data_IF_736413664004
#
_entry.id   IF_736413664004
#
_cell.length_a   1.000
_cell.length_b   1.000
_cell.length_c   1.000
_cell.angle_alpha   90.00
_cell.angle_beta   90.00
_cell.angle_gamma   90.00
#
_symmetry.space_group_name_H-M   'P 1'
#
loop_
_entity.id
_entity.type
_entity.pdbx_description
1 polymer ?
#
# COMPACT_ATOMS: atom_id res chain seq x y z
N UNK A 1 16.09 26.13 14.13
CA UNK A 1 16.73 27.14 12.48
C UNK A 1 17.53 26.17 12.10
N UNK A 2 16.99 25.60 10.59
CA UNK A 2 17.37 25.08 9.58
C UNK A 2 18.46 25.65 9.09
N UNK A 3 19.90 25.39 8.97
CA UNK A 3 21.19 26.30 8.40
C UNK A 3 20.20 26.31 7.00
N UNK A 4 20.41 27.72 6.21
CA UNK A 4 20.00 28.12 4.73
C UNK A 4 21.00 27.13 4.40
N UNK A 5 21.02 26.59 3.39
CA UNK A 5 21.72 25.57 2.39
C UNK A 5 22.42 26.73 1.29
N UNK A 6 22.71 27.95 1.36
CA UNK A 6 23.60 28.64 0.43
C UNK A 6 24.10 27.77 -1.05
N UNK A 7 22.73 27.51 -1.74
CA UNK A 7 23.00 27.07 -3.13
C UNK A 7 21.96 27.41 -3.96
N UNK A 8 22.18 27.94 -5.02
CA UNK A 8 21.06 28.57 -5.88
C UNK A 8 19.59 27.34 -5.46
N UNK A 9 18.28 27.71 -6.45
CA UNK A 9 17.03 26.62 -6.38
C UNK A 9 17.58 25.47 -6.56
N UNK A 10 17.14 24.23 -5.57
CA UNK A 10 17.47 22.72 -5.83
C UNK A 10 16.43 22.17 -7.26
N UNK A 11 17.22 21.40 -7.56
CA UNK A 11 16.54 21.40 -9.24
C UNK A 11 14.58 20.30 -8.78
N UNK A 12 13.92 21.02 -9.17
CA UNK A 12 12.85 20.70 -8.83
C UNK A 12 12.39 19.07 -9.32
N UNK A 13 11.93 18.02 -8.17
CA UNK A 13 11.90 16.94 -8.08
C UNK A 13 10.92 16.77 -9.31
N UNK A 14 11.33 15.21 -10.18
CA UNK A 14 10.33 15.37 -11.08
C UNK A 14 9.32 14.12 -11.11
N UNK A 15 9.47 13.00 -9.84
CA UNK A 15 9.00 12.45 -9.20
C UNK A 15 8.75 12.49 -8.10
N UNK A 16 7.53 12.72 -7.41
CA UNK A 16 7.77 12.18 -5.71
C UNK A 16 6.68 10.97 -5.76
N UNK A 17 7.41 10.25 -4.88
CA UNK A 17 7.07 8.45 -4.34
C UNK A 17 6.48 9.10 -3.19
N UNK A 18 5.27 8.86 -2.86
CA UNK A 18 4.75 8.51 -1.22
C UNK A 18 4.41 7.06 -0.86
N UNK A 19 4.93 6.59 -0.18
CA UNK A 19 4.85 4.74 -0.07
C UNK A 19 4.56 4.50 1.82
N UNK A 20 3.14 4.81 1.57
CA UNK A 20 2.88 4.17 3.10
C UNK A 20 2.77 2.93 3.51
N UNK A 21 3.18 1.94 4.02
CA UNK A 21 3.22 0.91 5.03
C UNK A 21 1.98 0.44 6.06
N UNK A 22 1.17 -0.19 5.95
CA UNK A 22 0.24 0.07 6.43
C UNK A 22 0.51 -1.34 7.31
N UNK A 23 -0.04 -1.03 8.84
CA UNK A 23 0.49 -1.61 10.31
C UNK A 23 1.90 -1.71 10.33
N UNK A 24 3.22 -0.77 10.19
CA UNK A 24 4.18 -0.90 10.26
C UNK A 24 4.74 0.47 11.26
N UNK A 25 4.74 -0.45 12.72
CA UNK A 25 4.53 0.31 14.25
C UNK A 25 6.38 0.20 13.87
N UNK A 26 6.44 1.65 14.58
CA UNK A 26 7.66 2.11 15.11
C UNK A 26 8.90 1.30 16.13
N UNK A 27 7.75 1.16 17.18
CA UNK A 27 8.16 -0.25 17.80
C UNK A 27 9.08 -1.30 16.99
N UNK A 28 8.56 -2.44 15.75
CA UNK A 28 9.19 -3.10 15.22
C UNK A 28 10.20 -2.66 14.26
N UNK A 29 10.25 -1.65 13.46
CA UNK A 29 10.75 -0.89 13.02
C UNK A 29 12.68 -0.63 13.45
N UNK A 30 12.18 0.09 14.70
CA UNK A 30 13.07 -0.41 15.60
C UNK A 30 14.07 -1.23 16.21
N UNK A 31 13.27 -2.52 16.64
CA UNK A 31 13.46 -3.44 17.21
C UNK A 31 14.26 -4.21 15.97
N UNK A 32 14.24 -4.50 14.51
CA UNK A 32 14.73 -4.94 13.75
C UNK A 32 15.92 -4.12 12.60
N UNK A 33 15.88 -2.87 13.14
CA UNK A 33 16.68 -2.12 12.49
C UNK A 33 18.15 -2.31 12.27
N UNK A 34 18.61 -3.51 13.29
CA UNK A 34 19.91 -3.98 12.99
C UNK A 34 19.82 -4.74 12.14
N UNK A 35 19.22 -5.14 11.80
CA UNK A 35 18.73 -6.32 10.89
C UNK A 35 18.29 -5.88 9.49
N UNK A 36 18.64 -5.31 9.13
CA UNK A 36 17.91 -4.12 8.27
C UNK A 36 19.34 -3.72 7.19
N UNK A 37 19.36 -4.67 5.63
CA UNK A 37 20.25 -4.15 5.09
C UNK A 37 19.60 -3.49 3.74
N UNK A 38 18.56 -3.42 3.29
CA UNK A 38 18.13 -3.00 2.10
C UNK A 38 17.33 -1.85 1.98
N UNK A 39 16.28 -1.12 1.62
CA UNK A 39 15.79 -0.40 1.54
C UNK A 39 15.41 0.23 2.80
N UNK A 40 14.82 -0.12 3.68
CA UNK A 40 14.49 0.79 5.32
C UNK A 40 15.93 1.13 5.96
N UNK A 41 17.06 -0.15 5.71
CA UNK A 41 18.27 0.38 5.95
C UNK A 41 18.76 1.79 5.07
N UNK A 42 18.47 1.75 4.37
CA UNK A 42 19.40 2.85 3.54
C UNK A 42 18.21 4.41 3.57
N UNK A 43 17.35 4.30 3.69
CA UNK A 43 15.76 5.40 3.83
C UNK A 43 16.25 5.91 5.80
N UNK A 44 16.52 4.80 6.62
CA UNK A 44 17.03 5.34 8.14
C UNK A 44 18.02 5.41 7.87
N UNK A 45 19.13 5.47 6.94
CA UNK A 45 20.79 6.23 6.94
C UNK A 45 20.79 7.47 6.29
N UNK A 46 20.10 7.23 5.09
CA UNK A 46 20.29 8.33 4.22
C UNK A 46 19.28 9.55 3.95
N UNK A 47 18.08 9.10 4.88
CA UNK A 47 16.65 9.90 4.79
C UNK A 47 16.72 10.95 5.88
N UNK A 48 16.01 11.40 6.10
CA UNK A 48 15.36 12.42 7.44
C UNK A 48 14.47 11.09 8.52
N UNK A 49 14.97 10.63 9.24
CA UNK A 49 14.09 10.31 9.92
C UNK A 49 13.37 11.25 11.42
N UNK A 50 11.82 10.99 11.15
CA UNK A 50 11.26 11.56 12.36
C UNK A 50 10.63 10.89 13.32
N UNK A 51 11.23 11.25 14.59
CA UNK A 51 11.30 9.96 15.71
C UNK A 51 10.29 10.27 16.89
N UNK A 52 9.63 11.47 16.31
CA UNK A 52 8.91 11.65 17.01
C UNK A 52 7.21 12.20 16.15
N UNK A 53 6.93 11.29 15.67
CA UNK A 53 5.99 11.55 14.59
C UNK A 53 4.53 11.17 14.98
N UNK A 54 3.60 11.64 14.98
CA UNK A 54 2.51 10.54 16.11
C UNK A 54 0.74 11.26 15.09
N UNK A 55 0.68 9.75 15.22
CA UNK A 55 -0.79 10.45 14.56
C UNK A 55 -1.95 11.25 15.48
N UNK A 56 -2.19 12.18 15.13
CA UNK A 56 -3.21 12.94 16.42
C UNK A 56 -4.86 12.83 16.53
N UNK A 57 -5.16 11.47 16.05
CA UNK A 57 -6.51 10.62 16.58
C UNK A 57 -6.45 9.59 16.43
N UNK A 58 -7.45 9.27 17.36
CA UNK A 58 -7.25 7.72 18.21
C UNK A 58 -7.32 6.29 16.80
N UNK A 59 -8.51 6.91 15.91
CA UNK A 59 -8.85 5.57 15.21
C UNK A 59 -7.78 5.13 13.87
N UNK A 60 -6.83 4.33 14.17
CA UNK A 60 -5.54 4.56 13.09
C UNK A 60 -5.88 3.28 12.49
N UNK A 61 -7.19 3.29 11.82
CA UNK A 61 -7.38 2.43 10.81
C UNK A 61 -6.66 2.48 9.21
N UNK A 62 -7.10 1.93 7.96
CA UNK A 62 -6.34 1.99 7.33
C UNK A 62 -6.83 2.94 6.44
N UNK A 63 -8.50 3.05 6.39
CA UNK A 63 -9.18 4.35 6.01
C UNK A 63 -8.74 6.01 6.31
N UNK A 64 -9.28 6.09 7.98
CA UNK A 64 -8.76 7.41 8.43
C UNK A 64 -7.52 7.83 8.49
N UNK A 65 -6.81 6.15 8.55
CA UNK A 65 -4.83 6.32 8.20
C UNK A 65 -4.28 7.39 7.09
N UNK A 66 -5.09 6.59 6.28
CA UNK A 66 -5.00 7.21 4.42
C UNK A 66 -5.48 8.11 4.22
N UNK A 67 -6.58 8.93 4.86
CA UNK A 67 -6.78 9.80 4.24
C UNK A 67 -6.41 11.01 4.92
N UNK A 68 -5.49 10.55 6.09
CA UNK A 68 -4.95 11.87 6.81
C UNK A 68 -3.43 12.51 6.06
N UNK A 69 -2.63 10.80 5.40
CA UNK A 69 -1.53 11.28 5.04
C UNK A 69 -1.38 12.05 3.60
N UNK A 70 -2.27 12.47 2.67
CA UNK A 70 -2.28 13.33 1.72
C UNK A 70 -3.60 14.10 1.60
N UNK A 71 -4.19 14.27 2.68
CA UNK A 71 -5.02 15.77 3.08
C UNK A 71 -4.64 16.45 4.15
N UNK A 72 -3.79 16.12 4.46
CA UNK A 72 -3.22 16.67 5.97
C UNK A 72 -4.36 17.37 6.67
N UNK A 73 -5.65 16.95 6.75
CA UNK A 73 -6.30 16.90 7.70
C UNK A 73 -7.24 16.16 8.52
N UNK A 74 -7.45 16.07 10.19
CA UNK A 74 -7.79 15.02 10.68
C UNK A 74 -9.02 14.29 10.52
N UNK A 75 -9.40 12.98 10.63
CA UNK A 75 -10.80 12.52 10.28
C UNK A 75 -12.07 12.76 10.46
N UNK A 76 -12.22 13.83 11.61
CA UNK A 76 -13.70 14.44 11.48
C UNK A 76 -13.53 15.55 10.09
N UNK A 77 -12.68 16.22 9.85
CA UNK A 77 -12.29 17.23 8.72
C UNK A 77 -12.56 16.51 7.51
N UNK A 78 -11.80 15.19 7.08
CA UNK A 78 -11.86 14.17 6.04
C UNK A 78 -12.97 13.78 6.07
N UNK A 79 -13.86 13.47 6.67
CA UNK A 79 -14.89 12.81 6.59
C UNK A 79 -15.17 11.67 7.09
N UNK A 80 -14.03 10.63 7.10
CA UNK A 80 -13.59 9.16 6.82
C UNK A 80 -12.95 9.24 8.55
N UNK A 81 -13.92 8.60 9.39
CA UNK A 81 -14.11 8.44 10.84
C UNK A 81 -13.18 7.06 11.16
N UNK A 82 -13.33 5.95 10.39
CA UNK A 82 -12.97 4.63 10.32
C UNK A 82 -13.28 3.53 8.90
N UNK A 83 -12.85 2.65 8.78
CA UNK A 83 -12.99 2.20 8.09
C UNK A 83 -14.40 1.30 7.44
N UNK A 84 -15.58 1.61 8.23
CA UNK A 84 -16.93 1.31 8.37
C UNK A 84 -17.26 2.10 9.60
N UNK A 85 -18.73 2.60 9.73
CA UNK A 85 -18.98 3.46 10.44
C UNK A 85 -21.06 3.32 9.88
N UNK A 86 -21.57 3.26 11.03
CA UNK A 86 -22.89 3.66 11.33
C UNK A 86 -23.66 4.96 10.82
N UNK A 87 -23.99 4.99 9.58
CA UNK A 87 -24.52 6.74 9.36
C UNK A 87 -25.86 6.57 10.23
N UNK A 88 -26.12 7.38 10.71
CA UNK A 88 -27.64 7.25 11.29
C UNK A 88 -28.80 8.33 10.77
N UNK A 89 -28.31 8.82 9.52
CA UNK A 89 -28.99 9.23 8.29
C UNK A 89 -29.42 8.66 7.88
N UNK A 90 -28.40 7.76 6.99
CA UNK A 90 -28.78 6.40 6.10
C UNK A 90 -29.53 5.39 6.87
N UNK A 91 -29.76 4.92 7.93
CA UNK A 91 -29.69 3.83 9.26
C UNK A 91 -29.42 2.80 8.79
N UNK A 92 -27.53 2.37 8.41
CA UNK A 92 -27.27 1.75 7.94
C UNK A 92 -25.65 2.15 8.11
N UNK A 93 -24.58 0.78 7.93
CA UNK A 93 -23.68 0.80 7.77
C UNK A 93 -23.11 0.98 6.82
N UNK A 94 -22.17 2.20 6.65
CA UNK A 94 -21.09 2.93 5.63
C UNK A 94 -19.88 2.28 5.19
N UNK A 95 -19.14 1.87 4.03
CA UNK A 95 -17.91 2.03 4.27
C UNK A 95 -17.23 3.05 3.71
N UNK A 96 -16.39 3.17 3.96
CA UNK A 96 -15.58 4.57 3.96
C UNK A 96 -15.25 5.29 2.19
N UNK A 97 -14.88 3.96 1.50
CA UNK A 97 -14.66 4.44 0.37
C UNK A 97 -16.09 3.99 -0.95
N UNK A 98 -17.32 3.93 -0.10
CA UNK A 98 -18.54 3.67 -0.90
C UNK A 98 -18.96 4.31 -1.47
N UNK A 99 -19.00 4.40 -2.75
CA UNK A 99 -19.74 5.01 -4.25
C UNK A 99 -20.55 4.19 -4.72
N UNK A 100 -22.22 4.70 -4.54
CA UNK A 100 -23.02 3.91 -5.42
C UNK A 100 -23.29 4.37 -6.85
N UNK A 101 -22.31 5.46 -7.48
CA UNK A 101 -22.56 5.93 -8.61
C UNK A 101 -21.36 5.38 -9.30
N UNK A 102 -20.15 4.60 -8.82
CA UNK A 102 -18.81 4.44 -9.24
C UNK A 102 -19.08 2.44 -9.15
N UNK A 103 -18.90 1.88 -10.19
CA UNK A 103 -18.62 0.52 -10.09
C UNK A 103 -17.24 -0.14 -9.98
N UNK A 104 -16.90 -1.20 -9.63
CA UNK A 104 -15.58 -1.68 -9.49
C UNK A 104 -14.95 -2.29 -11.21
N UNK A 105 -13.87 -1.86 -12.40
CA UNK A 105 -13.95 -2.56 -13.22
C UNK A 105 -13.71 -4.00 -12.77
N UNK A 106 -14.61 -5.12 -13.20
CA UNK A 106 -14.13 -6.43 -13.38
C UNK A 106 -14.90 -7.10 -12.14
N UNK A 107 -15.40 -6.23 -11.58
CA UNK A 107 -16.47 -6.73 -10.26
C UNK A 107 -17.52 -5.94 -9.83
N UNK A 108 -18.28 -6.13 -10.81
CA UNK A 108 -19.69 -5.08 -11.16
C UNK A 108 -20.66 -5.53 -9.81
N UNK A 109 -20.62 -6.20 -8.64
CA UNK A 109 -21.11 -6.09 -7.47
C UNK A 109 -20.30 -5.14 -6.57
N UNK A 110 -19.22 -4.79 -6.91
CA UNK A 110 -18.66 -3.54 -5.60
C UNK A 110 -18.54 -2.17 -6.56
N UNK A 111 -18.78 -1.46 -5.52
CA UNK A 111 -18.67 0.29 -6.04
C UNK A 111 -17.53 0.85 -5.17
N UNK A 112 -17.09 1.26 -5.67
CA UNK A 112 -15.79 2.01 -4.63
C UNK A 112 -15.44 3.36 -5.21
N UNK A 113 -15.37 4.88 -4.66
CA UNK A 113 -14.72 5.84 -5.16
C UNK A 113 -14.84 6.93 -4.08
N UNK A 114 -14.75 8.34 -4.45
CA UNK A 114 -13.78 9.58 -3.37
C UNK A 114 -15.01 10.01 -2.81
N UNK A 115 -16.31 9.39 -2.93
CA UNK A 115 -17.38 10.54 -2.33
C UNK A 115 -17.48 10.87 -0.79
N UNK A 116 -17.23 10.36 -0.05
CA UNK A 116 -17.27 10.35 1.19
C UNK A 116 -15.79 11.49 1.56
N UNK A 117 -15.12 11.59 0.80
CA UNK A 117 -13.83 12.21 1.42
C UNK A 117 -14.58 13.35 1.03
N UNK A 118 -13.93 14.41 2.31
CA UNK A 118 -14.80 15.69 2.43
C UNK A 118 -13.33 16.87 2.19
N UNK A 119 -11.96 16.64 1.58
CA UNK A 119 -10.83 16.96 1.81
C UNK A 119 -9.67 16.99 0.52
N UNK A 120 -9.51 17.80 -0.28
CA UNK A 120 -8.62 17.51 -0.88
C UNK A 120 -7.25 16.93 -0.86
N UNK A 121 -7.10 16.36 -1.31
CA UNK A 121 -5.28 15.83 -1.54
C UNK A 121 -4.39 16.50 -1.75
N UNK A 122 -3.43 16.05 -1.53
CA UNK A 122 -1.95 16.86 -1.93
C UNK A 122 -1.95 17.10 -3.72
N UNK A 123 -2.28 15.58 -4.17
CA UNK A 123 -2.47 15.41 -6.22
C UNK A 123 -3.35 16.61 -6.54
N UNK A 124 -4.27 17.03 -5.88
CA UNK A 124 -5.34 18.01 -6.57
C UNK A 124 -4.77 19.08 -6.06
N UNK A 125 -4.36 19.75 -4.66
CA UNK A 125 -3.38 20.95 -5.02
C UNK A 125 -2.55 21.11 -5.98
N UNK A 126 -1.48 20.38 -6.16
CA UNK A 126 -0.64 20.09 -7.83
C UNK A 126 -1.10 20.42 -8.89
N UNK A 127 -2.28 20.13 -9.02
CA UNK A 127 -2.81 19.89 -10.48
C UNK A 127 -3.72 21.09 -9.88
N UNK A 128 -3.86 22.02 -9.17
CA UNK A 128 -4.56 23.27 -9.12
C UNK A 128 -3.66 23.88 -9.26
N UNK A 129 -2.36 23.91 -8.91
CA UNK A 129 -1.43 24.80 -8.68
C UNK A 129 -0.63 24.66 -10.21
N UNK A 130 -0.38 23.58 -10.76
CA UNK A 130 -0.48 23.70 -12.41
C UNK A 130 -0.97 22.15 -13.08
N UNK A 131 -2.20 22.42 -13.40
CA UNK A 131 -2.81 21.92 -14.41
C UNK A 131 -1.73 20.46 -15.19
N UNK A 132 -0.80 20.73 -15.40
CA UNK A 132 -0.06 19.46 -15.83
C UNK A 132 0.91 18.67 -15.32
N UNK A 133 0.82 19.11 -14.16
CA UNK A 133 0.99 17.02 -13.09
C UNK A 133 0.05 16.34 -13.35
N UNK A 134 0.64 15.05 -12.97
CA UNK A 134 -0.13 14.04 -12.56
C UNK A 134 -0.12 13.53 -11.14
N UNK A 135 -1.35 12.90 -11.17
CA UNK A 135 -1.07 12.30 -9.92
C UNK A 135 -1.89 10.67 -9.91
N UNK A 136 -1.09 9.65 -9.51
CA UNK A 136 -1.60 8.37 -9.37
C UNK A 136 -0.98 7.79 -7.89
N UNK A 137 -2.31 7.02 -7.73
CA UNK A 137 -2.04 5.73 -6.56
C UNK A 137 -2.13 4.66 -7.13
N UNK A 138 -1.36 3.40 -6.28
CA UNK A 138 -1.43 1.99 -7.15
C UNK A 138 -1.15 1.90 -5.10
N UNK A 139 -2.47 0.79 -4.69
CA UNK A 139 -2.14 -0.15 -3.35
C UNK A 139 -2.55 -1.23 -3.33
N UNK A 140 -2.67 -2.17 -2.22
CA UNK A 140 -2.96 -3.25 -1.69
C UNK A 140 -4.68 -3.10 -1.49
N UNK A 141 -5.07 -2.51 -1.09
CA UNK A 141 -6.46 -2.11 -0.84
C UNK A 141 -7.46 -1.21 -1.66
N UNK A 142 -8.35 -0.58 -2.22
CA UNK A 142 -9.38 -0.23 -2.79
C UNK A 142 -9.33 1.25 -1.74
N UNK A 143 -9.83 1.68 -0.37
CA UNK A 143 -9.36 2.30 0.53
C UNK A 143 -8.18 3.42 0.89
N UNK A 144 -6.92 2.43 0.47
CA UNK A 144 -5.96 3.09 0.88
C UNK A 144 -5.66 4.17 -0.48
N UNK A 145 -5.78 3.22 -1.37
CA UNK A 145 -6.03 3.62 -2.89
C UNK A 145 -6.91 5.32 -2.57
N UNK A 146 -7.51 5.06 -2.85
CA UNK A 146 -8.47 6.22 -2.93
C UNK A 146 -8.55 7.63 -2.61
N UNK A 147 -8.35 7.00 -1.17
CA UNK A 147 -8.18 8.05 0.00
C UNK A 147 -6.91 9.07 -0.10
N UNK A 148 -5.43 8.23 -1.03
CA UNK A 148 -4.99 9.10 -0.76
C UNK A 148 -4.74 9.79 -2.36
N UNK A 149 -5.36 9.12 -3.16
CA UNK A 149 -5.29 9.80 -4.55
C UNK A 149 -6.45 11.12 -4.40
N UNK A 150 -7.34 11.09 -3.78
CA UNK A 150 -8.82 11.57 -4.05
C UNK A 150 -9.47 11.98 -5.03
N UNK A 151 -10.11 13.06 -5.55
CA UNK A 151 -11.20 12.76 -6.55
C UNK A 151 -11.16 13.32 -8.28
N UNK A 152 -9.26 13.86 -8.01
CA UNK A 152 -9.45 13.85 -9.49
C UNK A 152 -7.71 13.60 -9.97
N UNK A 153 -7.22 12.33 -9.55
CA UNK A 153 -5.85 11.53 -9.91
C UNK A 153 -6.16 10.98 -11.26
N UNK A 154 -5.00 10.92 -12.26
CA UNK A 154 -4.84 10.17 -13.61
C UNK A 154 -4.97 8.81 -13.34
N UNK A 155 -4.83 8.37 -12.43
CA UNK A 155 -5.21 6.89 -11.93
C UNK A 155 -5.26 6.26 -11.01
N UNK A 156 -6.11 5.32 -10.86
CA UNK A 156 -6.01 5.01 -9.44
C UNK A 156 -6.25 3.51 -9.43
N UNK A 157 -5.55 2.40 -8.80
CA UNK A 157 -5.29 1.60 -8.76
C UNK A 157 -5.33 0.36 -7.39
N UNK A 158 -5.95 -0.82 -7.39
CA UNK A 158 -5.91 -1.10 -6.15
C UNK A 158 -5.76 -2.90 -6.53
N UNK A 159 -5.52 -3.71 -5.85
CA UNK A 159 -6.05 -5.50 -6.34
C UNK A 159 -7.18 -5.54 -5.53
N UNK A 160 -7.53 -6.30 -6.22
CA UNK A 160 -9.09 -6.93 -6.12
C UNK A 160 -8.67 -8.73 -6.60
N UNK A 161 -9.14 -9.34 -5.61
CA UNK A 161 -8.82 -10.83 -5.78
C UNK A 161 -9.45 -11.61 -6.73
N UNK A 162 -10.50 -11.14 -7.91
CA UNK A 162 -11.10 -12.10 -8.78
C UNK A 162 -10.08 -11.45 -9.93
N UNK A 163 -9.57 -10.61 -9.99
CA UNK A 163 -9.56 -9.58 -11.22
C UNK A 163 -7.53 -8.95 -11.45
N UNK A 164 -7.09 -9.05 -10.39
CA UNK A 164 -6.31 -8.39 -10.26
C UNK A 164 -5.67 -7.16 -10.09
N UNK A 165 -5.33 -6.10 -10.10
CA UNK A 165 -5.29 -4.52 -10.34
C UNK A 165 -6.21 -3.93 -10.88
N UNK A 166 -7.33 -3.44 -10.33
CA UNK A 166 -8.26 -2.62 -11.24
C UNK A 166 -8.62 -1.08 -10.07
N UNK A 167 -9.13 -0.43 -10.97
CA UNK A 167 -10.38 0.99 -10.54
C UNK A 167 -11.59 0.49 -10.63
N UNK A 168 -11.89 1.97 -10.51
CA UNK A 168 -13.18 2.11 -10.83
C UNK A 168 -14.28 3.09 -11.54
N UNK A 169 -15.27 3.03 -12.19
CA UNK A 169 -15.78 4.51 -13.31
C UNK A 169 -15.76 5.57 -12.52
N UNK A 170 -15.48 5.87 -11.27
CA UNK A 170 -15.34 7.07 -10.68
C UNK A 170 -13.43 7.27 -11.21
N UNK A 171 -12.69 6.66 -11.64
CA UNK A 171 -11.53 7.26 -12.38
C UNK A 171 -11.57 6.91 -13.71
N UNK A 172 -12.36 5.96 -14.41
CA UNK A 172 -11.50 5.40 -15.42
C UNK A 172 -13.03 4.50 -16.23
N UNK A 173 -13.01 4.36 -17.10
CA UNK A 173 -13.93 3.35 -17.80
C UNK A 173 -13.40 2.79 -18.00
N UNK A 174 -12.09 1.82 -18.65
CA UNK A 174 -11.24 1.18 -18.86
C UNK A 174 -9.41 0.60 -18.48
N UNK A 175 -9.23 -0.33 -17.76
CA UNK A 175 -7.96 -0.30 -17.42
C UNK A 175 -7.26 -0.10 -18.87
N UNK A 176 -5.99 0.55 -18.44
CA UNK A 176 -4.71 1.28 -18.89
C UNK A 176 -4.25 -0.50 -19.89
N UNK A 177 -4.03 -0.42 -21.18
CA UNK A 177 -3.05 -1.74 -21.99
C UNK A 177 -1.83 -1.87 -20.98
N UNK A 178 -1.25 -1.27 -20.39
CA UNK A 178 0.00 -1.74 -19.03
C UNK A 178 -0.45 -2.32 -18.11
N UNK A 179 -1.46 -1.91 -17.62
CA UNK A 179 -2.17 -2.56 -16.22
C UNK A 179 -3.16 -4.06 -16.77
N UNK A 180 -3.52 -3.90 -17.70
CA UNK A 180 -4.28 -5.25 -18.35
C UNK A 180 -2.88 -6.52 -18.62
N UNK A 181 -1.77 -6.00 -19.56
CA UNK A 181 -0.92 -6.60 -19.92
C UNK A 181 -0.37 -7.41 -18.38
N UNK A 182 -0.20 -6.30 -17.81
CA UNK A 182 0.68 -6.53 -16.02
C UNK A 182 -0.55 -7.80 -15.19
N UNK A 183 -1.41 -7.51 -14.83
CA UNK A 183 -2.88 -8.51 -14.68
C UNK A 183 -2.87 -10.02 -15.09
N UNK A 184 -2.50 -9.80 -16.45
CA UNK A 184 -2.60 -11.27 -17.39
C UNK A 184 -1.09 -11.61 -17.25
N UNK A 185 0.06 -11.44 -16.75
CA UNK A 185 0.76 -11.91 -16.19
C UNK A 185 1.27 -12.27 -15.23
N UNK A 186 0.98 -11.18 -14.42
CA UNK A 186 0.59 -11.39 -12.34
C UNK A 186 -0.40 -12.78 -12.30
N UNK A 187 -1.77 -13.10 -12.73
CA UNK A 187 -2.27 -13.95 -12.81
C UNK A 187 -1.79 -15.48 -13.41
N UNK A 188 -1.57 -15.09 -14.54
CA UNK A 188 -0.66 -16.53 -14.81
C UNK A 188 0.55 -16.83 -14.32
N UNK A 189 1.13 -16.28 -13.55
CA UNK A 189 2.44 -16.18 -12.28
C UNK A 189 1.67 -16.98 -11.79
N UNK A 190 0.59 -16.54 -10.75
CA UNK A 190 0.29 -16.98 -9.23
C UNK A 190 -0.95 -18.35 -9.64
N UNK A 191 -1.26 -18.61 -10.93
CA UNK A 191 -2.12 -19.73 -11.35
C UNK A 191 -1.32 -21.20 -11.05
N UNK A 192 -1.96 -22.11 -10.36
CA UNK A 192 -1.47 -23.38 -10.00
C UNK A 192 -0.21 -23.32 -9.22
N UNK A 193 0.77 -22.03 -8.61
CA UNK A 193 1.70 -22.28 -7.98
C UNK A 193 1.16 -22.25 -6.43
N UNK A 194 2.03 -23.19 -5.74
CA UNK A 194 2.52 -23.27 -3.94
C UNK A 194 3.89 -22.49 -4.10
N UNK A 195 3.18 -21.60 -3.11
CA UNK A 195 4.60 -20.93 -2.29
C UNK A 195 4.77 -21.41 -1.35
N UNK A 196 5.98 -21.33 -0.77
CA UNK A 196 6.55 -21.88 0.29
C UNK A 196 7.00 -20.95 0.93
N UNK A 197 6.44 -20.42 1.97
CA UNK A 197 7.03 -19.06 2.79
C UNK A 197 8.07 -19.55 3.94
N UNK A 198 9.63 -19.90 3.55
CA UNK A 198 10.83 -20.22 4.61
C UNK A 198 10.86 -18.99 4.97
N UNK A 199 11.53 -18.74 6.49
CA UNK A 199 12.49 -17.66 6.95
C UNK A 199 13.49 -17.80 6.39
N UNK A 200 14.00 -16.07 5.90
CA UNK A 200 15.26 -15.72 5.02
C UNK A 200 16.79 -16.29 5.28
N UNK A 201 16.42 -16.76 6.48
CA UNK A 201 18.22 -17.19 6.87
C UNK A 201 18.24 -19.11 6.81
N UNK A 202 16.50 -19.51 5.90
CA UNK A 202 16.40 -21.13 6.08
C UNK A 202 15.94 -22.12 7.19
N UNK A 203 16.32 -20.80 8.59
CA UNK A 203 15.75 -21.83 9.46
C UNK A 203 14.56 -21.54 10.45
N UNK A 204 13.95 -22.82 10.82
CA UNK A 204 12.52 -22.86 11.19
C UNK A 204 12.44 -21.87 12.25
N UNK A 205 11.71 -21.11 12.30
CA UNK A 205 11.18 -20.25 13.31
C UNK A 205 9.63 -20.62 13.70
N UNK A 206 9.35 -20.99 15.43
CA UNK A 206 8.53 -21.74 15.55
C UNK A 206 7.67 -21.20 16.98
N UNK A 207 7.21 -20.19 17.18
CA UNK A 207 6.11 -19.86 18.41
C UNK A 207 5.39 -20.59 18.71
N UNK A 208 5.57 -20.98 20.28
CA UNK A 208 4.89 -21.98 21.24
C UNK A 208 3.52 -21.25 21.66
N UNK A 209 2.40 -21.77 21.75
CA UNK A 209 1.22 -21.28 22.32
C UNK A 209 1.69 -20.52 23.81
N UNK A 210 1.09 -19.59 24.29
CA UNK A 210 1.05 -19.30 25.43
C UNK A 210 -0.08 -19.97 26.74
N UNK A 211 0.72 -20.59 27.54
CA UNK A 211 0.00 -21.84 28.45
C UNK A 211 0.54 -23.21 28.16
N UNK A 212 1.02 -23.69 27.23
CA UNK A 212 1.97 -25.17 27.64
C UNK A 212 0.60 -26.56 27.75
N UNK A 213 -0.41 -25.79 27.48
CA UNK A 213 -1.58 -27.15 27.23
C UNK A 213 -1.79 -27.40 25.68
N UNK A 214 -0.75 -28.41 25.27
CA UNK A 214 -1.15 -29.01 24.02
C UNK A 214 -0.51 -28.58 22.59
N UNK A 215 0.87 -28.91 22.05
CA UNK A 215 1.33 -28.30 20.94
C UNK A 215 0.97 -27.78 19.81
N UNK A 216 -0.35 -26.62 19.77
CA UNK A 216 -0.34 -26.04 18.78
C UNK A 216 0.44 -25.23 18.59
N UNK A 217 1.24 -25.03 17.59
CA UNK A 217 2.15 -24.14 16.82
C UNK A 217 0.97 -23.22 16.03
N UNK A 218 0.89 -22.31 17.00
CA UNK A 218 -0.31 -21.49 16.05
C UNK A 218 0.39 -20.43 14.83
N UNK A 219 1.78 -20.44 15.64
CA UNK A 219 2.68 -19.23 14.22
C UNK A 219 3.95 -19.86 13.79
N UNK A 220 4.84 -19.92 13.02
CA UNK A 220 5.84 -20.47 12.67
C UNK A 220 6.27 -20.56 11.04
N UNK A 221 7.24 -20.43 10.50
CA UNK A 221 8.03 -21.02 9.45
C UNK A 221 8.58 -22.18 9.56
N UNK A 222 8.47 -23.01 8.46
CA UNK A 222 8.21 -22.94 6.79
C UNK A 222 6.39 -23.14 6.74
N UNK A 223 5.52 -22.07 5.83
CA UNK A 223 4.01 -22.07 4.97
C UNK A 223 4.25 -22.33 3.81
N UNK A 224 3.44 -22.90 3.70
CA UNK A 224 2.60 -23.68 2.53
C UNK A 224 1.60 -22.81 1.79
N UNK A 225 1.65 -21.77 0.79
CA UNK A 225 0.73 -21.07 0.13
C UNK A 225 -0.12 -21.39 -0.68
N UNK A 226 -1.24 -22.12 -1.43
CA UNK A 226 -1.77 -22.66 -1.96
C UNK A 226 -2.19 -21.34 -2.82
N UNK A 227 -1.65 -20.52 -4.17
CA UNK A 227 -1.66 -19.51 -5.11
C UNK A 227 -2.80 -19.63 -6.27
N UNK A 228 -3.54 -21.12 -6.23
CA UNK A 228 -4.31 -21.43 -7.24
C UNK A 228 -5.03 -22.31 -6.93
N UNK A 229 -5.84 -22.57 -7.58
CA UNK A 229 -7.00 -23.60 -7.59
C UNK A 229 -8.74 -23.58 -6.46
N UNK A 230 -8.65 -22.08 -6.16
CA UNK A 230 -9.84 -21.26 -5.74
C UNK A 230 -9.46 -19.91 -5.53
N UNK A 231 -10.30 -19.11 -6.16
CA UNK A 231 -10.22 -17.81 -6.41
C UNK A 231 -9.10 -17.31 -5.13
N UNK A 232 -8.31 -16.60 -5.94
CA UNK A 232 -7.19 -15.90 -4.41
C UNK A 232 -7.64 -15.29 -3.69
N UNK A 233 -9.15 -14.57 -3.77
CA UNK A 233 -9.96 -14.18 -2.23
C UNK A 233 -10.11 -15.16 -1.30
N UNK A 234 -10.21 -16.64 -1.28
CA UNK A 234 -10.51 -17.48 -0.63
C UNK A 234 -9.39 -17.61 0.40
N UNK A 235 -8.20 -17.30 -0.25
CA UNK A 235 -7.03 -18.01 1.13
C UNK A 235 -7.02 -16.91 1.92
N UNK A 236 -6.72 -15.60 1.56
CA UNK A 236 -6.13 -14.46 2.64
C UNK A 236 -4.92 -14.39 2.95
N UNK A 237 -4.34 -15.93 2.52
CA UNK A 237 -2.74 -16.34 2.58
C UNK A 237 -2.01 -15.87 1.64
N UNK A 238 -2.10 -15.37 0.72
CA UNK A 238 -1.70 -14.62 -0.50
C UNK A 238 -1.22 -13.15 -0.06
N UNK A 239 -2.25 -12.78 0.35
CA UNK A 239 -2.12 -10.99 1.30
C UNK A 239 -1.37 -11.24 2.19
N UNK A 240 -1.69 -12.33 3.48
CA UNK A 240 -1.26 -12.28 4.37
C UNK A 240 0.35 -12.71 3.98
N UNK A 241 1.05 -12.24 3.14
CA UNK A 241 2.51 -12.95 2.59
C UNK A 241 3.48 -12.00 2.44
N UNK A 242 4.83 -12.20 2.13
CA UNK A 242 5.53 -11.28 1.38
C UNK A 242 5.25 -11.18 -0.09
N UNK A 243 4.84 -11.91 -0.43
CA UNK A 243 4.51 -11.80 -2.33
C UNK A 243 3.85 -11.05 -2.61
N UNK A 244 2.43 -10.24 -1.46
CA UNK A 244 1.88 -9.30 -1.83
C UNK A 244 2.15 -8.08 -2.10
N UNK A 245 3.11 -7.74 -1.10
CA UNK A 245 3.44 -6.24 -1.20
C UNK A 245 5.15 -6.48 -2.42
N UNK A 246 5.71 -7.43 -2.53
CA UNK A 246 6.05 -7.56 -3.97
C UNK A 246 5.57 -7.35 -5.45
N UNK A 247 4.00 -8.25 -5.17
CA UNK A 247 3.85 -7.86 -6.46
C UNK A 247 3.15 -6.06 -6.54
N UNK A 248 2.53 -5.59 -5.55
CA UNK A 248 1.98 -4.44 -5.38
C UNK A 248 3.12 -3.45 -5.96
N UNK A 249 4.44 -3.94 -5.59
CA UNK A 249 5.94 -2.98 -5.93
C UNK A 249 6.09 -3.30 -7.47
N UNK A 250 6.18 -4.73 -8.14
CA UNK A 250 5.78 -5.16 -9.44
C UNK A 250 5.16 -3.79 -10.14
N UNK A 251 3.80 -4.22 -9.70
CA UNK A 251 2.81 -3.19 -10.61
C UNK A 251 3.05 -1.66 -10.25
N UNK A 252 3.48 -1.42 -9.26
CA UNK A 252 4.34 -0.14 -9.49
C UNK A 252 5.48 0.56 -10.31
N UNK A 253 6.24 0.04 -10.25
CA UNK A 253 7.10 -0.42 -11.80
C UNK A 253 6.60 -0.40 -12.97
N UNK A 254 5.45 -1.20 -13.28
CA UNK A 254 4.65 -1.19 -14.76
C UNK A 254 3.87 -0.17 -14.65
N UNK A 255 3.06 0.34 -13.52
CA UNK A 255 2.58 1.90 -14.03
C UNK A 255 3.72 2.89 -14.01
N UNK A 256 5.06 3.20 -13.07
CA UNK A 256 6.16 4.33 -13.72
C UNK A 256 6.42 4.32 -15.36
N UNK A 257 6.32 2.89 -15.60
CA UNK A 257 7.07 2.87 -16.99
C UNK A 257 5.99 2.77 -18.01
N UNK A 258 4.72 2.04 -17.54
CA UNK A 258 3.61 2.98 -18.52
C UNK A 258 3.13 3.93 -19.10
N UNK A 259 2.96 4.65 -18.03
CA UNK A 259 3.04 5.73 -17.92
C UNK A 259 4.05 7.20 -17.53
N UNK A 260 5.28 6.65 -17.73
CA UNK A 260 6.62 7.37 -18.05
C UNK A 260 6.88 8.34 -17.30
N UNK A 261 6.09 7.96 -15.74
CA UNK A 261 6.20 9.36 -14.59
C UNK A 261 7.83 9.16 -14.26
N UNK A 262 7.88 10.64 -13.98
CA UNK A 262 8.98 11.36 -13.87
C UNK A 262 9.73 11.92 -15.03
N UNK A 263 8.97 12.00 -16.30
CA UNK A 263 9.99 12.07 -17.66
C UNK A 263 9.27 13.18 -18.16
N UNK A 264 8.22 13.90 -17.24
CA UNK A 264 7.15 15.14 -17.75
C UNK A 264 7.91 16.17 -17.76
N UNK A 265 7.57 17.36 -18.19
CA UNK A 265 7.76 18.74 -17.72
C UNK A 265 7.61 19.36 -16.07
N UNK A 266 7.04 18.63 -16.24
CA UNK A 266 6.30 19.14 -14.31
C UNK A 266 6.25 17.66 -13.63
N UNK A 267 5.86 17.91 -11.95
CA UNK A 267 6.41 16.93 -11.19
C UNK A 267 5.24 15.84 -11.73
N UNK A 268 5.36 14.41 -11.55
CA UNK A 268 4.42 13.83 -11.27
C UNK A 268 4.44 12.91 -9.31
N UNK A 269 3.05 12.65 -8.98
CA UNK A 269 2.90 12.06 -7.59
C UNK A 269 2.25 10.67 -7.51
N UNK A 270 3.06 9.93 -6.96
CA UNK A 270 2.67 8.59 -7.11
C UNK A 270 2.58 7.92 -5.47
N UNK A 271 1.47 7.90 -5.12
CA UNK A 271 0.87 7.29 -4.13
C UNK A 271 0.73 5.71 -3.65
N UNK A 272 1.46 4.98 -3.44
CA UNK A 272 1.85 3.74 -2.98
C UNK A 272 1.81 3.52 -2.12
N UNK A 273 0.66 2.09 -1.11
CA UNK A 273 0.45 1.55 -0.37
C UNK A 273 0.85 0.08 -0.58
N UNK A 274 1.89 -0.12 0.26
CA UNK A 274 1.94 -1.72 1.21
C UNK A 274 0.95 -2.19 2.04
N UNK A 275 0.25 -3.30 1.70
CA UNK A 275 -0.33 -3.66 2.53
C UNK A 275 0.21 -5.03 3.00
N UNK A 276 0.89 -5.89 2.83
CA UNK A 276 1.00 -7.19 3.18
C UNK A 276 1.51 -6.83 4.82
N UNK A 277 1.83 -6.08 5.26
CA UNK A 277 2.25 -6.30 6.72
C UNK A 277 1.24 -6.17 7.50
N UNK A 278 0.32 -5.28 7.15
CA UNK A 278 -1.27 -5.29 7.96
C UNK A 278 -1.88 -6.98 8.05
N UNK A 279 -2.00 -6.96 7.12
CA UNK A 279 -2.13 -8.78 6.26
C UNK A 279 -1.75 -9.50 7.30
N UNK A 280 -0.37 -9.71 7.38
CA UNK A 280 0.37 -10.73 8.20
C UNK A 280 0.27 -10.00 9.52
N UNK A 281 0.31 -9.04 9.75
CA UNK A 281 0.17 -8.53 11.13
C UNK A 281 -1.90 -8.99 11.72
N UNK A 282 -2.23 -8.67 11.06
CA UNK A 282 -4.12 -9.42 10.99
C UNK A 282 -3.90 -10.82 11.36
N UNK A 283 -3.59 -11.49 10.52
CA UNK A 283 -3.11 -13.02 10.26
C UNK A 283 -2.46 -14.10 11.38
N UNK A 284 -1.32 -13.52 11.92
CA UNK A 284 -0.02 -13.42 12.38
C UNK A 284 0.18 -13.18 13.99
N UNK A 285 -0.22 -11.64 14.24
CA UNK A 285 0.09 -10.92 15.35
C UNK A 285 1.38 -10.07 14.64
N UNK A 286 1.23 -9.16 15.60
CA UNK A 286 2.52 -8.09 14.92
C UNK A 286 3.67 -8.61 15.58
N UNK A 287 3.88 -9.34 16.24
CA UNK A 287 5.20 -9.46 16.88
C UNK A 287 5.62 -11.25 16.52
N UNK A 288 5.31 -11.67 15.88
CA UNK A 288 5.25 -13.22 15.44
C UNK A 288 6.62 -13.17 14.58
N UNK A 289 7.12 -14.57 14.72
CA UNK A 289 7.82 -14.61 13.14
C UNK A 289 7.84 -14.59 11.88
N UNK A 290 6.69 -14.40 11.26
CA UNK A 290 6.00 -14.14 10.22
C UNK A 290 6.15 -12.36 9.95
N UNK A 291 5.52 -11.70 11.05
CA UNK A 291 5.79 -10.38 10.85
C UNK A 291 7.64 -10.11 10.42
N UNK A 292 8.25 -10.64 11.47
CA UNK A 292 9.31 -10.23 11.32
C UNK A 292 10.29 -10.81 10.17
N UNK A 293 9.75 -12.07 9.82
CA UNK A 293 10.49 -12.60 8.11
C UNK A 293 9.85 -11.08 7.16
N UNK A 294 8.64 -10.76 7.58
CA UNK A 294 7.61 -9.92 6.58
C UNK A 294 8.51 -9.09 6.00
N UNK A 295 8.86 -7.88 7.56
CA UNK A 295 9.53 -6.77 7.55
C UNK A 295 11.04 -7.13 6.75
N UNK A 296 11.80 -8.12 7.37
CA UNK A 296 13.09 -8.34 6.03
C UNK A 296 12.91 -8.31 4.97
N UNK A 297 11.93 -8.45 4.53
CA UNK A 297 11.79 -9.10 2.95
C UNK A 297 11.27 -8.12 2.41
N UNK A 298 10.67 -6.82 3.38
CA UNK A 298 9.72 -5.87 2.92
C UNK A 298 11.30 -4.79 2.74
N UNK A 299 12.40 -4.89 3.32
CA UNK A 299 13.46 -4.21 3.04
C UNK A 299 14.30 -4.31 2.12
N UNK A 300 14.46 -5.66 2.13
CA UNK A 300 15.34 -6.15 0.54
C UNK A 300 14.21 -5.71 -1.02
N UNK A 301 12.77 -5.85 -0.75
CA UNK A 301 11.81 -5.23 -1.65
C UNK A 301 12.23 -3.87 -2.15
N UNK A 302 12.43 -3.14 -1.20
CA UNK A 302 12.40 -1.83 -1.11
C UNK A 302 13.76 -1.25 -1.83
N UNK A 303 14.79 -2.09 -1.10
CA UNK A 303 15.71 -1.84 -1.83
C UNK A 303 15.58 -2.13 -3.77
N UNK A 304 15.21 -3.09 -4.19
CA UNK A 304 15.46 -3.61 -5.35
C UNK A 304 14.37 -2.39 -5.99
N UNK A 305 13.58 -2.03 -5.58
CA UNK A 305 12.47 -1.17 -6.36
C UNK A 305 13.25 0.51 -6.18
N UNK A 306 13.86 0.72 -4.93
CA UNK A 306 14.48 2.05 -4.88
C UNK A 306 15.69 2.15 -5.98
N UNK A 307 16.62 0.82 -6.42
CA UNK A 307 17.92 1.10 -7.16
C UNK A 307 16.98 1.25 -8.74
N UNK A 308 15.47 0.28 -9.02
CA UNK A 308 14.94 0.53 -9.98
C UNK A 308 14.67 1.74 -10.47
N UNK A 309 14.07 2.28 -9.15
CA UNK A 309 13.60 3.92 -9.65
C UNK A 309 14.97 4.73 -9.61
N UNK A 310 15.45 4.61 -9.32
CA UNK A 310 17.16 5.97 -9.47
C UNK A 310 17.74 5.60 -10.77
N UNK A 311 17.56 4.42 -11.02
CA UNK A 311 18.38 3.78 -12.41
C UNK A 311 17.24 4.73 -13.90
N UNK A 312 16.02 5.12 -13.54
CA UNK A 312 15.08 5.77 -14.48
C UNK A 312 14.92 7.45 -14.75
N UNK A 313 15.28 7.73 -13.39
CA UNK A 313 15.43 9.53 -12.88
C UNK A 313 17.16 9.89 -13.25
#
# INVERSE_FOLDING_TARGET
ALPALAGGPAPQPKLVVVISVDQLSAERLEALRPRFTGGLARLLKEGLHFTRAYHAHAGTETGPGHSVLLTGCHPAHTGIPENEWFDLAAGREMYCVEDPKATVLGAPDASAGPRNLQRRTLGEYLKEADPRCRSFALTGKDRSAILMAGHVADGVYWWHPKVGFTTSTAYAATLPPWLQAHNAATLAKLQGQTLVWEALDGKPRLMEAPGGVGRNILFGLPKTIKAGGEPISKAGLFQASPWYDATILEAAEALIQGEKLGRGPRLDLLALGLSGTDYVGHRYGPGGPEMEDQLLRLDLLLEGFLKRLRART
#
